data_IF_512224146415
#
_entry.id   IF_512224146415
#
_cell.length_a   1.000
_cell.length_b   1.000
_cell.length_c   1.000
_cell.angle_alpha   90.00
_cell.angle_beta   90.00
_cell.angle_gamma   90.00
#
_symmetry.space_group_name_H-M   'P 1'
#
loop_
_entity.id
_entity.type
_entity.pdbx_description
1 polymer ?
#
# COMPACT_ATOMS: atom_id res chain seq x y z
N UNK A 1 5.99 -21.25 -10.92
CA UNK A 1 6.71 -22.51 -11.15
C UNK A 1 7.20 -22.52 -12.80
N UNK A 2 6.65 -21.47 -13.81
CA UNK A 2 6.70 -20.99 -15.27
C UNK A 2 8.47 -20.29 -15.16
N UNK A 3 8.91 -19.18 -14.07
CA UNK A 3 10.26 -18.72 -14.14
C UNK A 3 11.12 -20.58 -14.18
N UNK A 4 10.47 -21.25 -13.28
CA UNK A 4 11.80 -22.35 -12.94
C UNK A 4 11.75 -23.22 -13.74
N UNK A 5 10.79 -23.53 -13.90
CA UNK A 5 10.91 -24.60 -15.53
C UNK A 5 11.91 -23.81 -16.48
N UNK A 6 11.76 -22.92 -17.44
CA UNK A 6 12.58 -22.00 -18.03
C UNK A 6 13.65 -22.26 -17.77
N UNK A 7 14.31 -21.62 -16.73
CA UNK A 7 15.62 -21.76 -16.14
C UNK A 7 15.78 -23.58 -16.10
N UNK A 8 15.11 -24.61 -16.01
CA UNK A 8 15.52 -25.89 -16.58
C UNK A 8 16.02 -26.10 -17.99
N UNK A 9 15.06 -25.58 -18.46
CA UNK A 9 15.42 -26.08 -19.91
C UNK A 9 16.12 -25.33 -20.57
N UNK A 10 16.72 -23.92 -19.94
CA UNK A 10 17.77 -23.10 -20.58
C UNK A 10 19.52 -23.81 -19.99
N UNK A 11 19.30 -23.97 -18.86
CA UNK A 11 20.57 -24.48 -17.47
C UNK A 11 20.98 -26.42 -18.80
N UNK A 12 19.84 -26.93 -19.21
CA UNK A 12 19.99 -28.03 -19.84
C UNK A 12 20.35 -28.01 -21.09
N UNK A 13 20.07 -27.05 -21.65
CA UNK A 13 20.74 -26.57 -23.55
C UNK A 13 21.86 -26.28 -23.53
N UNK A 14 22.55 -25.55 -22.59
CA UNK A 14 23.63 -24.55 -22.14
C UNK A 14 24.50 -26.18 -21.48
N UNK A 15 24.32 -26.91 -20.58
CA UNK A 15 25.13 -27.90 -20.10
C UNK A 15 25.17 -28.77 -21.55
N UNK A 16 24.58 -29.63 -22.25
CA UNK A 16 24.29 -29.89 -23.12
C UNK A 16 25.62 -29.72 -24.41
N UNK A 17 25.70 -28.20 -24.61
CA UNK A 17 26.57 -27.25 -25.65
C UNK A 17 27.75 -27.41 -25.15
N UNK A 18 27.87 -27.38 -23.54
CA UNK A 18 29.38 -27.21 -22.57
C UNK A 18 29.82 -28.89 -23.18
N UNK A 19 28.55 -29.49 -22.89
CA UNK A 19 29.35 -30.76 -22.79
C UNK A 19 29.68 -31.44 -24.14
N UNK A 20 29.33 -31.23 -25.18
CA UNK A 20 29.67 -31.43 -26.55
C UNK A 20 30.67 -30.66 -26.99
N UNK A 21 31.30 -29.47 -26.31
CA UNK A 21 32.24 -28.55 -26.41
C UNK A 21 33.49 -29.32 -25.82
N UNK A 22 33.20 -29.69 -25.17
CA UNK A 22 34.05 -30.64 -24.49
C UNK A 22 34.89 -31.62 -25.02
N UNK A 23 34.18 -32.54 -25.33
CA UNK A 23 33.99 -33.88 -26.18
C UNK A 23 34.50 -33.54 -27.51
N UNK A 24 34.45 -32.78 -28.03
CA UNK A 24 35.01 -32.32 -29.43
C UNK A 24 36.29 -31.84 -29.21
N UNK A 25 36.43 -30.76 -28.62
CA UNK A 25 37.69 -30.17 -28.69
C UNK A 25 39.01 -30.90 -27.80
N UNK A 26 38.93 -31.67 -27.10
CA UNK A 26 40.22 -32.14 -26.81
C UNK A 26 40.75 -31.58 -25.58
N UNK A 27 39.71 -30.52 -24.85
CA UNK A 27 40.40 -28.85 -23.77
C UNK A 27 40.66 -30.25 -22.36
N UNK A 28 41.74 -30.39 -21.96
CA UNK A 28 41.95 -30.49 -20.37
C UNK A 28 41.57 -29.82 -19.79
N UNK A 29 40.25 -29.42 -18.87
CA UNK A 29 39.52 -28.66 -18.52
C UNK A 29 40.39 -28.87 -17.01
N UNK A 30 40.39 -27.75 -16.42
CA UNK A 30 41.11 -28.15 -15.19
C UNK A 30 39.84 -27.67 -14.01
N UNK A 31 39.73 -29.11 -13.73
CA UNK A 31 38.43 -29.44 -12.81
C UNK A 31 38.37 -28.42 -11.61
N UNK A 32 39.89 -28.01 -10.84
CA UNK A 32 40.04 -27.00 -10.11
C UNK A 32 39.37 -24.86 -10.61
N UNK A 33 39.36 -25.07 -11.90
CA UNK A 33 39.00 -23.91 -12.36
C UNK A 33 37.28 -24.39 -12.13
N UNK A 34 36.90 -25.47 -12.75
CA UNK A 34 35.22 -25.37 -12.96
C UNK A 34 34.22 -25.37 -11.38
N UNK A 35 35.31 -25.82 -10.56
CA UNK A 35 34.80 -25.78 -9.00
C UNK A 35 34.96 -24.54 -8.68
N UNK A 36 35.83 -23.89 -9.10
CA UNK A 36 35.63 -22.59 -8.63
C UNK A 36 34.76 -21.67 -9.20
N UNK A 37 34.23 -22.01 -10.28
CA UNK A 37 33.48 -20.68 -10.96
C UNK A 37 32.14 -21.42 -10.53
N UNK A 38 31.56 -23.36 -10.22
CA UNK A 38 30.12 -23.54 -9.79
C UNK A 38 30.48 -22.52 -7.99
N UNK A 39 31.55 -22.86 -7.05
CA UNK A 39 31.33 -22.13 -6.24
C UNK A 39 31.23 -20.55 -6.13
N UNK A 40 31.41 -19.84 -7.33
CA UNK A 40 31.21 -18.52 -6.99
C UNK A 40 29.35 -18.29 -7.81
N UNK A 41 29.44 -18.69 -8.75
CA UNK A 41 27.94 -18.54 -9.03
C UNK A 41 26.99 -18.66 -7.66
N UNK A 42 27.16 -20.06 -6.71
CA UNK A 42 26.14 -20.62 -5.84
C UNK A 42 26.41 -19.91 -4.79
N UNK A 43 27.77 -19.07 -4.72
CA UNK A 43 27.83 -17.65 -3.62
C UNK A 43 27.17 -16.38 -4.27
N UNK A 44 26.83 -16.13 -5.41
CA UNK A 44 26.53 -14.95 -5.61
C UNK A 44 24.99 -15.35 -5.50
N UNK A 45 24.22 -16.53 -6.31
CA UNK A 45 22.91 -17.10 -5.91
C UNK A 45 22.55 -17.08 -4.74
N UNK A 46 23.27 -17.69 -3.68
CA UNK A 46 22.80 -16.97 -2.39
C UNK A 46 22.66 -15.84 -1.50
N UNK A 47 23.28 -15.03 -2.08
CA UNK A 47 23.93 -13.89 -1.93
C UNK A 47 22.44 -13.01 -1.97
N UNK A 48 22.00 -13.32 -3.37
CA UNK A 48 20.83 -12.86 -4.15
C UNK A 48 19.60 -13.05 -3.27
N UNK A 49 19.54 -14.70 -2.87
CA UNK A 49 18.54 -14.91 -1.99
C UNK A 49 18.36 -14.36 -0.70
N UNK A 50 19.81 -14.48 0.02
CA UNK A 50 19.79 -13.46 0.77
C UNK A 50 19.39 -12.26 0.70
N UNK A 51 19.39 -11.43 0.42
CA UNK A 51 19.51 -10.12 0.03
C UNK A 51 17.39 -9.98 -0.01
N UNK A 52 16.90 -10.73 -0.91
CA UNK A 52 15.78 -10.45 -1.09
C UNK A 52 14.76 -11.19 0.03
N UNK A 53 15.31 -12.19 0.83
CA UNK A 53 14.79 -12.81 2.38
C UNK A 53 14.61 -11.69 3.23
N UNK A 54 15.93 -11.09 3.16
CA UNK A 54 16.07 -9.73 4.32
C UNK A 54 14.96 -8.66 3.99
N UNK A 55 15.34 -8.21 2.62
CA UNK A 55 14.20 -7.35 2.67
C UNK A 55 12.68 -7.36 2.24
N UNK A 56 12.07 -9.13 2.44
CA UNK A 56 10.66 -9.28 2.36
C UNK A 56 10.49 -9.01 4.21
N UNK A 57 11.55 -9.78 4.59
CA UNK A 57 11.56 -9.64 6.26
C UNK A 57 11.32 -8.55 7.06
N UNK A 58 12.40 -7.44 6.23
CA UNK A 58 11.71 -5.85 7.15
C UNK A 58 10.61 -5.60 6.72
N UNK A 59 9.64 -5.66 5.48
CA UNK A 59 9.19 -5.04 5.11
C UNK A 59 7.59 -6.20 6.02
N UNK A 60 7.58 -7.59 6.30
CA UNK A 60 6.59 -8.04 6.73
C UNK A 60 6.76 -7.76 8.55
N UNK A 61 8.07 -7.32 9.11
CA UNK A 61 8.14 -6.58 10.18
C UNK A 61 7.48 -5.52 10.28
N UNK A 62 7.54 -4.61 9.34
CA UNK A 62 6.64 -3.10 9.30
C UNK A 62 5.21 -3.45 9.44
N UNK A 63 4.99 -4.30 8.76
CA UNK A 63 3.65 -4.35 8.43
C UNK A 63 2.91 -4.72 9.67
N UNK A 64 3.60 -5.92 10.19
CA UNK A 64 3.17 -6.43 11.59
C UNK A 64 3.44 -5.24 12.83
N UNK A 65 4.25 -4.78 12.53
CA UNK A 65 3.99 -3.91 13.95
C UNK A 65 2.99 -2.50 13.76
N UNK A 66 2.51 -2.11 12.66
CA UNK A 66 2.35 -1.42 12.24
C UNK A 66 0.73 -1.68 11.60
N UNK A 67 0.57 -3.14 11.44
CA UNK A 67 -0.76 -4.05 10.88
C UNK A 67 -2.25 -3.05 11.69
N UNK A 68 -2.52 -3.49 12.87
CA UNK A 68 -3.19 -2.83 13.63
C UNK A 68 -3.98 -1.16 13.43
N UNK A 69 -2.55 -0.54 13.69
CA UNK A 69 -2.87 0.96 13.58
C UNK A 69 -3.51 1.32 11.86
N UNK A 70 -2.95 0.36 10.86
CA UNK A 70 -3.36 0.98 9.50
C UNK A 70 -4.45 0.43 9.55
N UNK A 71 -5.41 -0.92 9.38
CA UNK A 71 -6.63 -1.37 9.66
C UNK A 71 -7.45 -0.58 10.17
N UNK A 72 -7.34 -0.05 11.77
CA UNK A 72 -7.98 0.97 12.40
C UNK A 72 -8.24 2.19 11.44
N UNK A 73 -6.98 2.90 10.88
CA UNK A 73 -6.83 3.91 9.92
C UNK A 73 -7.82 3.76 8.95
N UNK A 74 -7.58 3.01 8.27
CA UNK A 74 -8.52 2.06 7.19
C UNK A 74 -10.36 2.03 7.17
N UNK A 75 -10.42 1.29 8.59
CA UNK A 75 -11.92 1.33 8.93
C UNK A 75 -12.97 2.30 9.30
N UNK A 76 -11.50 3.62 9.80
CA UNK A 76 -12.48 4.66 10.56
C UNK A 76 -12.16 5.54 9.32
N UNK A 77 -11.80 5.70 8.26
CA UNK A 77 -11.74 6.57 7.13
C UNK A 77 -12.89 6.05 6.39
N UNK A 78 -12.71 4.52 6.20
CA UNK A 78 -14.16 4.30 5.97
C UNK A 78 -15.70 4.55 6.05
N UNK A 79 -15.50 4.48 7.35
CA UNK A 79 -16.85 5.14 8.13
C UNK A 79 -17.09 6.39 7.82
N UNK A 80 -16.00 7.36 8.17
CA UNK A 80 -16.36 8.83 7.59
C UNK A 80 -16.30 9.07 6.44
N UNK A 81 -16.14 8.04 5.41
CA UNK A 81 -16.30 8.84 3.56
C UNK A 81 -17.92 8.25 4.06
N UNK A 82 -18.44 7.05 4.22
CA UNK A 82 -19.90 6.17 4.80
C UNK A 82 -20.94 7.45 4.90
N UNK A 83 -20.04 8.25 6.23
CA UNK A 83 -20.77 9.45 6.97
C UNK A 83 -21.07 10.62 6.21
N UNK A 84 -20.07 11.00 5.73
CA UNK A 84 -19.94 12.08 4.77
C UNK A 84 -20.93 11.84 3.44
N UNK A 85 -20.63 10.58 2.46
CA UNK A 85 -21.83 10.40 1.78
C UNK A 85 -22.79 10.68 1.94
N UNK A 86 -23.39 9.95 3.23
CA UNK A 86 -25.02 9.87 3.93
C UNK A 86 -25.39 11.04 3.82
N UNK A 87 -24.67 11.95 5.00
CA UNK A 87 -25.14 13.40 4.81
C UNK A 87 -25.17 14.30 4.13
N UNK A 88 -24.39 14.24 2.79
CA UNK A 88 -24.68 15.17 1.15
C UNK A 88 -25.59 14.48 0.79
N UNK A 89 -26.18 13.39 0.77
CA UNK A 89 -27.61 12.67 0.26
C UNK A 89 -28.84 13.68 1.25
N UNK A 90 -28.81 13.56 2.58
CA UNK A 90 -29.32 14.14 3.30
C UNK A 90 -29.66 15.68 3.02
N UNK A 91 -28.69 16.51 3.02
CA UNK A 91 -28.23 17.95 2.47
C UNK A 91 -28.98 17.83 1.14
N UNK A 92 -28.68 17.19 0.13
CA UNK A 92 -29.06 17.74 -1.10
C UNK A 92 -30.98 17.66 -0.96
N UNK A 93 -31.45 16.28 -0.46
CA UNK A 93 -33.00 15.78 -0.36
C UNK A 93 -33.52 17.05 0.20
N UNK A 94 -32.72 17.90 1.30
CA UNK A 94 -33.46 18.81 1.66
C UNK A 94 -33.24 20.00 1.04
N UNK A 95 -32.36 20.31 0.38
CA UNK A 95 -32.21 21.62 -0.62
C UNK A 95 -33.32 21.60 -1.83
N UNK A 96 -33.54 20.30 -2.14
CA UNK A 96 -34.24 19.78 -3.09
C UNK A 96 -36.13 19.59 -2.89
N UNK A 97 -36.22 18.97 -1.29
CA UNK A 97 -37.91 19.28 -0.99
C UNK A 97 -37.57 17.22 -1.24
N UNK A 98 -36.70 16.87 -1.59
CA UNK A 98 -37.04 15.36 -1.87
C UNK A 98 -37.49 14.65 -0.07
N UNK A 99 -38.69 13.92 -0.48
CA UNK A 99 -38.61 13.14 0.57
C UNK A 99 -38.14 12.08 0.62
N UNK A 100 -37.55 11.56 0.22
CA UNK A 100 -36.68 10.25 -0.05
C UNK A 100 -35.23 10.46 1.32
N UNK A 101 -35.39 8.84 1.71
CA UNK A 101 -34.21 8.76 2.42
C UNK A 101 -33.10 8.24 2.01
N UNK A 102 -31.93 8.88 2.56
CA UNK A 102 -30.47 8.60 1.81
C UNK A 102 -30.43 6.86 1.93
N UNK A 103 -29.40 6.67 1.01
CA UNK A 103 -29.11 5.46 1.13
C UNK A 103 -28.32 4.70 2.27
N UNK A 104 -28.90 3.28 2.46
CA UNK A 104 -28.78 3.02 3.75
C UNK A 104 -28.80 3.17 5.30
N UNK A 105 -28.18 2.40 6.20
CA UNK A 105 -28.44 2.99 7.72
C UNK A 105 -27.86 4.59 8.34
N UNK A 106 -28.58 4.85 9.17
CA UNK A 106 -27.71 6.10 9.35
C UNK A 106 -26.28 5.81 10.19
N UNK A 107 -25.17 7.16 9.76
CA UNK A 107 -24.08 6.21 10.62
C UNK A 107 -24.18 6.68 11.68
N UNK A 108 -23.20 6.01 12.63
CA UNK A 108 -23.05 6.12 14.25
C UNK A 108 -22.86 7.53 14.38
N UNK A 109 -22.82 7.71 15.53
CA UNK A 109 -22.46 9.02 16.04
C UNK A 109 -20.67 9.21 16.64
N UNK A 110 -20.12 10.28 16.34
CA UNK A 110 -18.62 10.52 16.70
C UNK A 110 -17.72 9.63 15.33
N UNK A 111 -18.40 9.75 14.65
CA UNK A 111 -17.70 9.01 13.55
C UNK A 111 -15.87 9.56 13.35
N UNK A 112 -16.21 10.93 12.53
CA UNK A 112 -15.73 12.24 12.64
C UNK A 112 -14.53 12.59 13.09
N UNK A 113 -15.12 12.58 14.62
CA UNK A 113 -14.00 12.63 15.90
C UNK A 113 -12.85 11.53 15.72
N UNK A 114 -13.50 10.35 16.12
CA UNK A 114 -12.62 8.85 16.06
C UNK A 114 -11.79 8.75 15.01
N UNK A 115 -12.14 9.60 13.86
CA UNK A 115 -11.23 9.37 12.46
C UNK A 115 -9.91 10.44 12.80
N UNK A 116 -10.33 11.45 13.21
CA UNK A 116 -9.65 12.67 13.51
C UNK A 116 -8.70 12.34 14.82
N UNK A 117 -8.91 11.46 15.59
CA UNK A 117 -8.31 10.77 16.92
C UNK A 117 -7.24 9.25 16.01
N UNK A 118 -7.68 9.03 14.84
CA UNK A 118 -6.72 8.21 14.80
C UNK A 118 -5.60 8.78 13.96
N UNK A 119 -6.31 9.78 13.05
CA UNK A 119 -5.72 10.63 12.38
C UNK A 119 -3.91 11.20 12.88
N UNK A 120 -4.74 11.79 14.21
CA UNK A 120 -3.97 12.44 15.08
C UNK A 120 -2.20 11.48 16.01
N UNK A 121 -3.00 10.27 15.92
CA UNK A 121 -2.31 9.51 16.61
C UNK A 121 -1.65 8.68 15.74
N UNK A 122 -1.62 8.61 14.39
CA UNK A 122 -0.86 8.50 13.46
C UNK A 122 0.19 9.15 13.32
N UNK A 123 0.05 10.67 13.05
CA UNK A 123 0.88 11.54 13.37
C UNK A 123 1.78 12.10 14.18
N UNK A 124 1.46 11.59 15.06
CA UNK A 124 2.16 12.07 16.25
C UNK A 124 2.71 10.92 16.93
N UNK A 125 2.23 9.31 16.78
CA UNK A 125 2.78 8.40 17.73
C UNK A 125 3.81 7.54 16.11
N UNK A 126 3.16 7.14 15.32
CA UNK A 126 3.80 6.34 14.32
C UNK A 126 4.29 7.06 13.12
N UNK A 127 4.39 8.18 13.52
CA UNK A 127 5.10 9.27 12.51
C UNK A 127 6.51 8.41 11.57
N UNK A 128 7.24 8.05 12.83
CA UNK A 128 8.25 8.24 12.81
C UNK A 128 8.63 5.90 11.95
N UNK A 129 7.70 5.78 11.91
CA UNK A 129 7.36 4.21 11.43
C UNK A 129 6.58 3.98 10.18
N UNK A 130 6.26 5.43 9.78
CA UNK A 130 5.58 5.01 8.89
C UNK A 130 6.16 5.75 7.36
N UNK A 131 5.85 5.80 5.94
CA UNK A 131 6.74 6.27 5.05
C UNK A 131 6.39 7.50 5.17
N UNK A 132 7.21 8.05 4.30
CA UNK A 132 6.88 10.03 4.22
C UNK A 132 5.52 9.97 3.25
N UNK A 133 5.29 9.10 2.41
CA UNK A 133 4.33 9.31 1.62
C UNK A 133 3.19 9.53 2.29
N UNK A 134 2.54 8.06 3.22
CA UNK A 134 1.70 8.07 3.91
C UNK A 134 1.68 9.36 4.75
N UNK A 135 2.52 10.03 5.67
CA UNK A 135 2.51 11.09 6.71
C UNK A 135 1.78 12.18 5.62
N UNK A 136 2.68 12.05 4.63
CA UNK A 136 2.39 13.30 3.85
C UNK A 136 0.93 13.46 3.27
N UNK A 137 0.16 12.52 2.87
CA UNK A 137 -1.02 12.45 2.45
C UNK A 137 -2.18 12.60 3.71
N UNK A 138 -2.05 12.13 4.89
CA UNK A 138 -2.54 12.31 5.78
C UNK A 138 -2.49 13.94 6.67
N UNK A 139 -1.43 14.03 6.83
CA UNK A 139 -1.28 15.79 6.74
C UNK A 139 -1.87 16.92 5.97
N UNK A 140 -1.87 16.05 4.53
CA UNK A 140 -2.60 17.34 3.25
C UNK A 140 -4.29 16.85 3.71
N UNK A 141 -4.46 15.84 4.11
CA UNK A 141 -6.17 15.47 3.85
C UNK A 141 -6.29 16.25 5.43
N UNK A 142 -6.11 15.86 5.97
CA UNK A 142 -6.33 17.23 7.78
C UNK A 142 -6.26 18.32 7.42
N UNK A 143 -4.95 19.01 6.86
CA UNK A 143 -5.16 20.66 6.68
C UNK A 143 -6.66 21.03 5.37
N UNK A 144 -6.27 20.22 4.42
CA UNK A 144 -7.88 19.87 3.43
C UNK A 144 -9.04 20.00 4.23
N UNK A 145 -9.04 19.50 5.16
CA UNK A 145 -10.93 19.05 5.95
C UNK A 145 -10.62 19.85 6.81
N UNK A 146 -9.79 20.52 7.54
CA UNK A 146 -9.81 21.64 8.35
C UNK A 146 -10.35 22.70 7.86
N UNK A 147 -9.47 23.29 6.43
CA UNK A 147 -10.00 24.65 5.84
C UNK A 147 -11.24 24.18 5.15
N UNK A 148 -11.60 23.11 4.87
CA UNK A 148 -13.21 22.93 4.40
C UNK A 148 -14.04 23.37 5.94
N UNK A 149 -13.77 23.24 6.88
CA UNK A 149 -14.95 22.93 7.65
C UNK A 149 -14.34 24.97 8.07
N UNK A 150 -13.12 25.44 8.16
CA UNK A 150 -12.90 26.86 8.82
C UNK A 150 -14.20 27.64 6.84
N UNK A 151 -14.17 27.09 5.91
CA UNK A 151 -14.78 27.82 5.10
C UNK A 151 -16.28 27.41 4.98
N UNK A 152 -16.69 26.71 5.43
CA UNK A 152 -18.23 26.63 6.02
C UNK A 152 -18.47 27.77 6.88
N UNK A 153 -17.40 28.10 8.05
CA UNK A 153 -18.05 28.92 9.11
C UNK A 153 -17.89 30.07 8.96
N UNK A 154 -17.02 30.56 7.85
CA UNK A 154 -17.22 32.05 7.43
C UNK A 154 -17.77 32.15 6.32
N UNK A 155 -19.03 31.21 5.67
CA UNK A 155 -19.75 30.97 4.35
C UNK A 155 -19.27 31.31 3.20
N UNK A 156 -18.02 30.97 2.99
CA UNK A 156 -16.97 30.93 2.04
C UNK A 156 -17.40 29.43 0.86
N UNK A 157 -17.80 28.76 1.68
CA UNK A 157 -18.69 27.48 0.50
C UNK A 157 -20.08 26.87 1.88
N UNK A 158 -20.84 26.61 0.27
CA UNK A 158 -21.89 26.03 1.34
C UNK A 158 -21.53 24.91 1.66
N UNK A 159 -22.61 23.98 2.46
CA UNK A 159 -22.53 22.64 2.85
C UNK A 159 -22.65 21.41 1.77
N UNK A 160 -23.12 21.59 0.91
CA UNK A 160 -23.03 20.56 -0.72
C UNK A 160 -21.46 20.17 -0.93
N UNK A 161 -21.20 21.40 -1.03
CA UNK A 161 -19.82 21.83 -2.04
C UNK A 161 -18.94 21.50 -0.52
N UNK A 162 -18.71 21.16 0.49
CA UNK A 162 -18.01 21.44 1.57
C UNK A 162 -18.22 19.68 2.17
N UNK A 163 -19.44 18.86 2.28
CA UNK A 163 -19.63 17.60 1.67
C UNK A 163 -17.89 16.89 0.28
N UNK A 164 -18.70 17.23 -0.63
CA UNK A 164 -18.20 16.85 -2.14
C UNK A 164 -16.70 17.06 -1.94
N UNK A 165 -16.04 17.97 -1.36
CA UNK A 165 -14.92 18.66 -1.12
C UNK A 165 -14.23 17.56 -0.14
N UNK A 166 -14.92 17.07 1.02
CA UNK A 166 -14.22 16.36 2.23
C UNK A 166 -13.87 14.83 1.87
N UNK A 167 -15.39 14.11 1.03
CA UNK A 167 -15.39 13.18 0.45
C UNK A 167 -14.29 12.97 -0.46
N UNK A 168 -13.53 13.45 -1.71
CA UNK A 168 -12.86 13.54 -2.39
C UNK A 168 -11.57 13.42 -1.74
N UNK A 169 -11.12 14.03 -0.38
CA UNK A 169 -10.01 14.25 -0.18
C UNK A 169 -10.00 13.16 0.83
N UNK A 170 -11.17 11.90 1.65
CA UNK A 170 -11.40 11.54 1.96
C UNK A 170 -10.88 9.98 1.25
N UNK A 171 -11.35 9.65 0.23
CA UNK A 171 -11.09 8.94 -1.54
C UNK A 171 -9.69 9.11 -1.59
N UNK A 172 -9.49 10.51 -1.78
CA UNK A 172 -7.81 10.63 -2.01
C UNK A 172 -6.47 9.90 -1.29
N UNK A 173 -7.05 9.86 0.59
CA UNK A 173 -6.28 9.42 1.18
C UNK A 173 -6.83 7.55 0.98
N UNK A 174 -7.48 7.52 1.06
CA UNK A 174 -7.61 5.86 1.35
C UNK A 174 -7.54 5.01 -0.21
N UNK A 175 -7.41 5.70 -1.38
CA UNK A 175 -6.14 5.10 -2.04
C UNK A 175 -4.65 5.35 -1.72
N UNK A 176 -4.42 6.20 -1.32
CA UNK A 176 -3.22 5.93 -0.97
C UNK A 176 -2.83 5.34 0.27
N UNK A 177 -3.72 5.05 1.57
CA UNK A 177 -3.68 4.36 1.95
C UNK A 177 -3.58 2.42 2.12
N UNK A 178 -4.46 2.69 0.96
CA UNK A 178 -4.36 0.98 0.53
C UNK A 178 -3.26 0.77 -0.36
N UNK A 179 -2.41 1.74 -0.86
CA UNK A 179 -1.90 1.09 -2.01
C UNK A 179 -0.40 1.02 -0.96
N UNK A 180 0.07 1.87 -0.08
CA UNK A 180 0.78 1.70 1.36
C UNK A 180 0.70 0.21 1.88
N UNK A 181 -0.58 -0.42 2.33
CA UNK A 181 -1.17 -1.19 2.71
C UNK A 181 -0.74 -2.66 1.99
N UNK A 182 -0.89 -2.41 0.43
CA UNK A 182 -0.59 -3.68 -0.36
C UNK A 182 0.98 -3.29 -0.93
N UNK A 183 1.36 -2.36 -0.72
CA UNK A 183 3.54 -2.69 -0.92
C UNK A 183 3.63 -3.22 0.39
N UNK A 184 3.58 -2.46 1.59
CA UNK A 184 3.87 -3.48 2.67
C UNK A 184 3.70 -4.97 3.34
N UNK A 185 2.17 -5.69 3.04
CA UNK A 185 1.93 -6.40 2.96
C UNK A 185 2.36 -7.55 2.08
N UNK A 186 2.99 -7.24 0.82
CA UNK A 186 3.60 -8.08 -0.30
C UNK A 186 2.15 -8.48 -1.10
N UNK A 187 1.25 -8.00 -1.25
CA UNK A 187 -0.12 -8.63 -2.13
C UNK A 187 0.44 -7.63 -3.39
N UNK A 188 0.78 -6.94 -3.37
CA UNK A 188 1.28 -5.95 -5.03
C UNK A 188 2.39 -7.14 -5.59
N UNK A 189 3.26 -7.93 -4.56
CA UNK A 189 4.09 -8.62 -5.13
C UNK A 189 3.65 -10.33 -5.66
N UNK A 190 1.88 -10.56 -6.03
CA UNK A 190 1.88 -12.03 -6.20
C UNK A 190 1.49 -12.12 -7.35
#
# INVERSE_FOLDING_TARGET
MFKFILGVIVGSFFSFISLVAILVSDVNIDMALITNIVIAIATVVATAIHFDSIAKQRNDRIWEINKDMLLNLAHSLSLVIYASEYYSEVEYNRSFGINESPRGPKPKEGVYEAFKNDQEKVLNVYRTLMNKELISSLKSSKEKNDWISEAVEHDAIDHQEAYDASIKAYKELQNNLNDFMARISGVKNI
#
